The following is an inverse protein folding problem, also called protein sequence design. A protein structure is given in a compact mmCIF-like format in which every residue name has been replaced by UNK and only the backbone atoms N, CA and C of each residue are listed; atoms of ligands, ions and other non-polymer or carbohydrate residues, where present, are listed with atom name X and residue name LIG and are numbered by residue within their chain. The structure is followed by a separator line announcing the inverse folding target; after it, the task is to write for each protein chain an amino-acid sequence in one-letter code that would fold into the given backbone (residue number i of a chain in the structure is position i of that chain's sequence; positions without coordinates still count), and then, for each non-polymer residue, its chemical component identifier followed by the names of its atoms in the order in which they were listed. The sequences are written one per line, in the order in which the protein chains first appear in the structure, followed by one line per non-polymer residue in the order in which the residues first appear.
data_IF_385510826019
#
_entry.id   IF_385510826019
#
_cell.length_a   1.000
_cell.length_b   1.000
_cell.length_c   1.000
_cell.angle_alpha   90.00
_cell.angle_beta   90.00
_cell.angle_gamma   90.00
#
_symmetry.space_group_name_H-M   'P 1'
#
loop_
_entity.id
_entity.type
_entity.pdbx_description
1 polymer ?
#
# COMPACT_ATOMS: atom_id res chain seq x y z
N UNK A 1 83.07 38.46 -38.35
CA UNK A 1 83.61 37.28 -39.73
C UNK A 1 82.86 36.60 -39.84
N UNK A 2 82.38 36.79 -41.06
CA UNK A 2 82.22 36.51 -41.83
C UNK A 2 81.23 35.69 -42.47
N UNK A 3 80.37 35.57 -42.82
CA UNK A 3 79.47 35.37 -44.80
C UNK A 3 79.63 34.11 -45.02
N UNK A 4 78.71 33.38 -45.21
CA UNK A 4 78.12 33.09 -46.67
C UNK A 4 76.85 32.37 -46.62
N UNK A 5 75.63 32.99 -47.62
CA UNK A 5 74.91 33.18 -48.32
C UNK A 5 75.39 31.90 -49.72
N UNK A 6 74.43 30.73 -49.72
CA UNK A 6 74.05 29.96 -51.23
C UNK A 6 72.45 29.48 -51.54
N UNK A 7 71.55 30.13 -51.83
CA UNK A 7 70.71 29.84 -52.80
C UNK A 7 70.31 28.55 -53.12
N UNK A 8 68.74 28.68 -53.53
CA UNK A 8 67.90 27.59 -54.13
C UNK A 8 68.32 26.59 -55.01
N UNK A 9 67.43 25.88 -54.59
CA UNK A 9 66.38 24.78 -55.87
C UNK A 9 65.32 24.51 -55.50
N UNK A 10 64.61 24.94 -56.29
CA UNK A 10 63.45 24.53 -56.82
C UNK A 10 62.86 23.20 -56.79
N UNK A 11 62.27 22.60 -56.02
CA UNK A 11 61.81 21.21 -56.72
C UNK A 11 60.31 20.58 -56.52
N UNK A 12 59.06 20.90 -57.34
CA UNK A 12 58.03 20.56 -57.37
C UNK A 12 57.94 18.96 -57.10
N UNK A 13 57.21 18.94 -56.07
CA UNK A 13 56.55 17.27 -55.99
C UNK A 13 55.32 17.68 -55.85
N UNK A 14 54.45 16.91 -56.50
CA UNK A 14 52.86 16.67 -56.45
C UNK A 14 53.00 15.65 -55.19
N UNK A 15 52.62 15.93 -54.41
CA UNK A 15 52.29 15.52 -53.00
C UNK A 15 50.02 14.71 -53.08
N UNK A 16 50.21 13.67 -53.67
CA UNK A 16 48.29 13.26 -53.94
C UNK A 16 48.14 13.15 -52.16
N UNK A 17 47.01 14.03 -52.02
CA UNK A 17 46.10 14.53 -50.96
C UNK A 17 45.68 13.24 -50.79
N UNK A 18 45.66 12.19 -50.60
CA UNK A 18 44.80 11.07 -50.02
C UNK A 18 44.21 11.79 -48.64
N UNK A 19 42.54 12.13 -49.40
CA UNK A 19 41.51 12.04 -48.65
C UNK A 19 41.07 11.27 -47.58
N UNK A 20 41.87 11.28 -46.16
CA UNK A 20 41.22 9.92 -45.52
C UNK A 20 40.58 10.74 -44.70
N UNK A 21 38.94 10.27 -45.09
CA UNK A 21 37.90 10.50 -44.40
C UNK A 21 37.74 9.80 -43.49
N UNK A 22 38.12 10.04 -42.03
CA UNK A 22 38.18 9.43 -40.95
C UNK A 22 36.31 8.76 -40.84
N UNK A 23 35.85 8.30 -40.73
CA UNK A 23 34.90 7.36 -40.56
C UNK A 23 34.77 8.11 -38.91
N UNK A 24 34.06 9.26 -38.17
CA UNK A 24 33.99 9.28 -36.72
C UNK A 24 32.82 8.33 -36.57
N UNK A 25 33.67 7.38 -36.17
CA UNK A 25 32.71 5.98 -35.22
C UNK A 25 31.63 7.20 -34.03
N UNK A 26 30.44 6.99 -34.90
CA UNK A 26 29.38 7.55 -34.22
C UNK A 26 29.50 6.18 -32.61
N UNK A 27 30.54 7.17 -31.79
CA UNK A 27 30.27 6.33 -30.39
C UNK A 27 28.67 6.68 -29.97
N UNK A 28 28.24 5.04 -30.16
CA UNK A 28 26.38 4.85 -29.90
C UNK A 28 25.94 5.38 -29.05
N UNK A 29 25.18 6.12 -29.24
CA UNK A 29 24.23 6.84 -28.07
C UNK A 29 23.78 5.54 -27.75
N UNK A 30 24.24 5.81 -26.04
CA UNK A 30 23.73 4.50 -24.94
C UNK A 30 22.24 4.70 -25.20
N UNK A 31 21.94 3.05 -25.89
CA UNK A 31 20.14 3.11 -26.71
C UNK A 31 19.92 3.11 -24.71
N UNK A 32 19.12 4.23 -24.21
CA UNK A 32 18.55 4.46 -23.58
C UNK A 32 17.49 3.03 -22.74
N UNK A 33 17.85 2.51 -21.78
CA UNK A 33 17.67 1.36 -21.77
C UNK A 33 15.99 1.54 -21.43
N UNK A 34 15.18 1.22 -22.20
CA UNK A 34 13.70 1.37 -21.81
C UNK A 34 13.18 0.64 -20.77
N UNK A 35 12.96 1.88 -20.14
CA UNK A 35 12.01 1.91 -18.68
C UNK A 35 10.37 0.59 -18.75
N UNK A 36 10.32 -0.41 -17.90
CA UNK A 36 9.60 -1.37 -17.57
C UNK A 36 8.03 -0.78 -18.34
N UNK A 37 8.03 0.74 -17.81
CA UNK A 37 6.48 1.27 -17.95
C UNK A 37 6.68 1.85 -19.61
N UNK A 38 7.70 1.48 -20.49
CA UNK A 38 7.61 1.55 -22.08
C UNK A 38 6.12 0.91 -22.55
N UNK A 39 5.83 1.80 -23.50
CA UNK A 39 4.75 0.99 -24.20
C UNK A 39 5.09 -0.45 -25.32
N UNK A 40 4.99 -1.28 -25.16
CA UNK A 40 5.16 -2.65 -25.83
C UNK A 40 6.41 -2.63 -25.44
N UNK A 41 6.69 -2.88 -23.82
CA UNK A 41 8.28 -3.16 -23.62
C UNK A 41 8.18 -4.92 -23.48
N UNK A 42 8.97 -5.34 -23.48
CA UNK A 42 9.42 -6.85 -23.43
C UNK A 42 10.63 -6.97 -22.59
N UNK A 43 10.11 -8.18 -21.77
CA UNK A 43 11.92 -9.05 -21.25
C UNK A 43 12.97 -8.73 -21.73
N UNK A 44 13.92 -8.37 -21.43
CA UNK A 44 15.02 -8.47 -22.39
C UNK A 44 16.56 -9.49 -22.68
N UNK A 45 16.58 -10.21 -21.23
CA UNK A 45 16.92 -11.50 -20.95
C UNK A 45 16.14 -12.51 -20.58
N UNK A 46 17.29 -13.70 -20.50
CA UNK A 46 16.39 -14.88 -19.75
C UNK A 46 16.38 -14.92 -18.21
N UNK A 47 17.06 -14.09 -17.50
CA UNK A 47 16.64 -13.87 -16.13
C UNK A 47 15.17 -12.85 -15.86
N UNK A 48 15.22 -11.83 -16.71
CA UNK A 48 13.95 -11.31 -16.85
C UNK A 48 12.78 -12.00 -17.19
N UNK A 49 12.82 -12.43 -18.55
CA UNK A 49 11.58 -13.49 -18.71
C UNK A 49 11.36 -14.89 -17.94
N UNK A 50 12.40 -15.11 -17.35
CA UNK A 50 11.97 -16.35 -16.08
C UNK A 50 11.17 -15.59 -14.86
N UNK A 51 11.63 -14.59 -14.40
CA UNK A 51 11.15 -14.01 -13.53
C UNK A 51 9.56 -13.30 -13.50
N UNK A 52 9.87 -12.77 -14.87
CA UNK A 52 8.13 -12.46 -16.03
C UNK A 52 6.94 -13.41 -15.33
N UNK A 53 7.66 -14.63 -16.53
CA UNK A 53 6.83 -15.43 -16.26
C UNK A 53 6.32 -16.05 -15.10
N UNK A 54 6.72 -16.10 -13.88
CA UNK A 54 6.95 -16.58 -12.91
C UNK A 54 5.72 -15.40 -12.16
N UNK A 55 5.76 -14.33 -12.41
CA UNK A 55 4.70 -13.17 -12.31
C UNK A 55 3.48 -13.10 -12.65
N UNK A 56 3.68 -13.63 -13.83
CA UNK A 56 2.06 -14.02 -14.65
C UNK A 56 1.54 -14.93 -14.19
N UNK A 57 2.13 -15.72 -13.69
CA UNK A 57 1.79 -17.45 -13.25
C UNK A 57 0.62 -16.83 -11.62
N UNK A 58 1.44 -16.13 -10.92
CA UNK A 58 0.98 -16.07 -9.68
C UNK A 58 0.43 -14.63 -10.36
N UNK A 59 0.02 -13.74 -11.27
CA UNK A 59 -1.28 -12.54 -11.40
C UNK A 59 -2.17 -13.66 -12.06
N UNK A 60 -2.21 -14.81 -12.34
CA UNK A 60 -3.15 -15.87 -12.88
C UNK A 60 -3.88 -15.87 -11.81
N UNK A 61 -3.49 -16.57 -10.66
CA UNK A 61 -3.89 -17.37 -9.68
C UNK A 61 -4.55 -15.60 -8.45
N UNK A 62 -3.97 -14.88 -8.37
CA UNK A 62 -4.51 -13.92 -7.83
C UNK A 62 -6.13 -13.05 -8.73
N UNK A 63 -5.96 -13.29 -9.63
CA UNK A 63 -7.41 -12.69 -10.16
C UNK A 63 -8.27 -13.60 -10.55
N UNK A 64 -7.99 -14.88 -10.52
CA UNK A 64 -9.24 -15.98 -9.83
C UNK A 64 -9.37 -15.85 -8.57
N UNK A 65 -9.01 -15.11 -7.75
CA UNK A 65 -8.84 -15.29 -6.19
C UNK A 65 -10.20 -14.99 -5.42
N UNK A 66 -10.91 -15.66 -4.72
CA UNK A 66 -11.89 -14.72 -3.44
C UNK A 66 -11.50 -13.46 -3.18
N UNK A 67 -10.15 -13.28 -2.92
CA UNK A 67 -9.57 -12.11 -2.14
C UNK A 67 -9.26 -10.82 -2.64
N UNK A 68 -9.85 -10.75 -4.12
CA UNK A 68 -9.53 -9.68 -5.22
C UNK A 68 -10.57 -8.97 -4.96
N UNK A 69 -11.26 -7.49 -4.91
CA UNK A 69 -12.34 -7.21 -5.17
C UNK A 69 -12.32 -6.63 -6.13
N UNK A 70 -13.52 -7.01 -6.60
CA UNK A 70 -13.63 -6.48 -8.10
C UNK A 70 -15.15 -5.62 -8.30
N UNK A 71 -14.80 -4.24 -7.58
CA UNK A 71 -15.84 -3.55 -7.40
C UNK A 71 -15.38 -2.52 -8.46
N UNK A 72 -16.06 -2.16 -9.80
CA UNK A 72 -15.34 -1.54 -10.57
C UNK A 72 -15.35 -0.05 -10.18
N UNK A 73 -15.71 0.49 -8.83
CA UNK A 73 -15.80 2.15 -8.88
C UNK A 73 -14.12 2.49 -7.78
N UNK A 74 -14.32 1.51 -7.12
CA UNK A 74 -13.11 1.54 -6.38
C UNK A 74 -11.64 1.10 -7.04
N UNK A 75 -11.43 0.20 -7.86
CA UNK A 75 -10.15 -0.01 -8.84
C UNK A 75 -10.63 0.91 -9.54
N UNK A 76 -11.36 1.48 -10.68
CA UNK A 76 -11.34 2.83 -11.20
C UNK A 76 -10.58 3.77 -10.56
N UNK A 77 -11.10 4.36 -9.41
CA UNK A 77 -10.80 5.35 -8.34
C UNK A 77 -9.27 5.46 -7.74
N UNK A 78 -8.80 4.31 -7.34
CA UNK A 78 -7.29 3.34 -7.95
C UNK A 78 -6.75 3.73 -8.86
N UNK A 79 -6.68 3.14 -9.72
CA UNK A 79 -6.12 3.25 -10.74
C UNK A 79 -5.96 4.98 -11.29
N UNK A 80 -7.25 5.46 -11.44
CA UNK A 80 -6.87 7.20 -10.92
C UNK A 80 -6.05 7.85 -10.57
N UNK A 81 -5.93 7.59 -9.51
CA UNK A 81 -4.86 7.94 -8.13
C UNK A 81 -3.57 7.24 -9.03
N UNK A 82 -3.06 6.29 -9.20
CA UNK A 82 -1.80 5.61 -9.82
C UNK A 82 -1.45 7.32 -11.34
N UNK A 83 -2.71 6.96 -11.90
CA UNK A 83 -2.07 7.38 -13.35
C UNK A 83 -2.33 9.06 -12.91
N UNK A 84 -2.90 9.54 -12.22
CA UNK A 84 -2.66 10.94 -11.95
C UNK A 84 -1.08 11.20 -11.23
N UNK A 85 -0.63 10.24 -10.39
CA UNK A 85 0.43 10.08 -9.98
C UNK A 85 1.69 10.18 -10.84
N UNK A 86 1.74 9.09 -11.70
CA UNK A 86 2.80 8.51 -12.55
C UNK A 86 2.80 9.27 -13.82
N UNK A 87 1.55 9.65 -14.20
CA UNK A 87 1.39 9.93 -15.80
C UNK A 87 0.36 9.06 -16.79
N UNK A 88 -0.59 9.58 -17.59
CA UNK A 88 -0.83 8.44 -17.99
C UNK A 88 -0.42 7.13 -18.89
N UNK A 89 0.66 7.52 -19.66
CA UNK A 89 1.40 6.87 -20.86
C UNK A 89 2.28 5.95 -19.43
N UNK A 90 2.94 5.64 -18.30
CA UNK A 90 3.19 5.18 -17.44
C UNK A 90 2.42 4.19 -16.90
N UNK A 91 1.33 4.67 -16.54
CA UNK A 91 0.18 4.49 -15.22
C UNK A 91 -0.60 2.93 -16.42
N UNK A 92 -0.46 2.84 -17.71
CA UNK A 92 -0.66 2.00 -18.65
C UNK A 92 -0.12 0.61 -18.36
N UNK A 93 1.37 0.49 -17.84
CA UNK A 93 1.72 -0.43 -17.49
C UNK A 93 1.50 -1.27 -16.63
N UNK A 94 0.90 -0.59 -15.58
CA UNK A 94 0.36 -1.34 -14.16
C UNK A 94 -1.33 -1.86 -13.86
N UNK A 95 -1.27 -3.42 -13.91
CA UNK A 95 -2.61 -3.89 -13.88
C UNK A 95 -3.00 -3.70 -12.37
N UNK A 96 -3.56 -2.99 -12.03
CA UNK A 96 -4.49 -3.07 -9.98
C UNK A 96 -5.16 -4.03 -9.60
N UNK A 97 -4.91 -4.55 -9.06
CA UNK A 97 -5.57 -5.78 -8.54
C UNK A 97 -5.59 -5.37 -6.67
N UNK A 98 -6.70 -4.89 -6.07
CA UNK A 98 -6.91 -4.35 -4.54
C UNK A 98 -7.31 -5.90 -4.06
N UNK A 99 -6.65 -6.29 -2.81
CA UNK A 99 -6.62 -7.29 -2.09
C UNK A 99 -6.98 -7.09 -1.13
N UNK A 100 -7.94 -7.57 -0.39
CA UNK A 100 -8.78 -7.82 0.89
C UNK A 100 -8.07 -8.45 1.90
N UNK A 101 -7.57 -7.68 2.29
CA UNK A 101 -6.47 -8.23 3.82
C UNK A 101 -6.01 -7.01 4.48
N UNK A 102 -6.26 -6.98 6.08
CA UNK A 102 -6.38 -5.99 6.76
C UNK A 102 -5.15 -5.18 7.53
N UNK A 103 -4.11 -6.18 6.58
CA UNK A 103 -2.47 -5.62 6.63
C UNK A 103 -2.20 -4.22 6.14
N UNK A 104 -2.07 -3.34 6.25
CA UNK A 104 -0.99 -2.29 5.72
C UNK A 104 -0.07 -2.88 4.49
N UNK A 105 -0.09 -2.92 3.22
CA UNK A 105 1.00 -3.55 2.12
C UNK A 105 0.25 -3.05 0.69
N UNK A 106 1.29 -2.79 -0.26
CA UNK A 106 1.18 -2.36 -1.75
C UNK A 106 2.63 -3.48 -1.69
N UNK A 107 2.49 -3.43 -3.24
CA UNK A 107 3.99 -3.81 -4.20
C UNK A 107 3.69 -3.78 -5.60
N UNK A 108 4.69 -4.04 -6.48
CA UNK A 108 4.31 -3.76 -7.60
C UNK A 108 5.72 -4.86 -8.22
N UNK A 109 5.46 -5.62 -9.09
CA UNK A 109 5.53 -7.03 -9.77
C UNK A 109 6.25 -6.06 -11.19
N UNK A 110 7.49 -7.56 -11.29
CA UNK A 110 8.34 -6.76 -12.69
C UNK A 110 7.89 -7.09 -13.92
N UNK A 111 6.72 -7.44 -14.23
CA UNK A 111 5.54 -7.88 -15.20
C UNK A 111 4.54 -6.77 -15.27
N UNK A 112 4.66 -5.81 -14.32
CA UNK A 112 3.64 -4.66 -13.76
C UNK A 112 1.92 -5.00 -12.83
N UNK A 113 2.08 -6.24 -12.76
CA UNK A 113 1.10 -6.28 -11.71
C UNK A 113 1.31 -5.77 -10.19
N UNK A 114 0.21 -5.01 -10.10
CA UNK A 114 0.22 -4.01 -8.65
C UNK A 114 -0.50 -4.27 -7.68
N UNK A 115 -0.28 -4.90 -6.64
CA UNK A 115 -1.67 -5.24 -5.32
C UNK A 115 -1.10 -4.28 -4.64
N UNK A 116 -2.70 -4.07 -4.10
CA UNK A 116 -3.02 -2.69 -3.04
C UNK A 116 -4.23 -3.26 -1.74
N UNK A 117 -3.46 -3.66 -0.66
CA UNK A 117 -4.56 -4.22 0.38
C UNK A 117 -5.26 -3.05 0.78
N UNK A 118 -5.99 -3.77 1.12
CA UNK A 118 -7.34 -2.92 1.88
C UNK A 118 -7.04 -2.64 3.36
N UNK A 119 -6.04 -3.33 3.73
CA UNK A 119 -5.48 -2.43 4.99
C UNK A 119 -4.55 -1.23 4.56
N UNK A 120 -3.88 -0.73 3.49
CA UNK A 120 -3.36 0.13 3.33
C UNK A 120 -4.82 1.04 2.80
N UNK A 121 -5.67 0.87 2.15
CA UNK A 121 -6.52 1.86 1.99
C UNK A 121 -7.28 2.28 3.62
N UNK A 122 -7.49 1.32 4.37
CA UNK A 122 -8.10 1.99 5.80
C UNK A 122 -7.20 2.70 6.24
N UNK A 123 -5.60 2.82 5.61
CA UNK A 123 -4.62 3.59 6.74
C UNK A 123 -4.37 5.12 6.31
N UNK A 124 -4.68 5.21 5.00
CA UNK A 124 -4.41 5.93 4.12
C UNK A 124 -5.88 7.42 4.68
N UNK A 125 -5.26 8.30 4.46
CA UNK A 125 -6.19 9.67 4.92
C UNK A 125 -6.77 10.49 3.42
N UNK A 126 -6.00 10.39 2.79
CA UNK A 126 -6.43 11.35 1.26
C UNK A 126 -5.40 10.40 0.53
N UNK A 127 -5.50 10.84 -1.03
CA UNK A 127 -5.67 10.67 -2.40
C UNK A 127 -3.95 10.51 -2.27
N UNK A 128 -2.97 11.84 -1.37
CA UNK A 128 -2.21 12.03 -1.99
C UNK A 128 -1.13 10.99 -1.03
N UNK A 129 -1.61 10.65 0.13
CA UNK A 129 -0.86 9.25 0.93
C UNK A 129 -0.55 7.71 0.36
N UNK A 130 -2.17 8.14 -0.80
CA UNK A 130 -2.27 6.84 -1.59
C UNK A 130 -1.66 6.71 -2.50
N UNK A 131 -1.44 8.15 -2.86
CA UNK A 131 -0.64 8.62 -4.40
C UNK A 131 1.26 8.14 -3.63
N UNK A 132 1.39 8.56 -2.71
CA UNK A 132 2.55 8.83 -1.90
C UNK A 132 2.97 6.80 -2.27
N UNK A 133 2.22 5.89 -1.67
CA UNK A 133 2.64 4.65 -1.83
C UNK A 133 2.72 4.06 -2.87
N UNK A 134 1.63 4.21 -3.93
CA UNK A 134 1.57 3.90 -5.30
C UNK A 134 2.65 4.17 -6.27
N UNK A 135 3.29 5.51 -6.07
CA UNK A 135 4.41 5.89 -6.76
C UNK A 135 5.63 5.56 -6.01
N UNK A 136 5.54 5.03 -5.01
CA UNK A 136 6.70 4.46 -4.35
C UNK A 136 6.46 2.99 -4.36
N UNK A 137 5.75 2.06 -4.94
CA UNK A 137 6.07 1.07 -5.73
C UNK A 137 6.07 1.07 -7.11
N UNK A 138 5.64 1.76 -7.60
CA UNK A 138 5.73 1.97 -9.16
C UNK A 138 7.30 2.25 -9.49
N UNK A 139 7.94 3.57 -8.43
CA UNK A 139 9.47 3.66 -8.24
C UNK A 139 10.44 2.16 -8.20
N UNK A 140 10.11 1.42 -7.41
CA UNK A 140 10.40 -0.03 -7.56
C UNK A 140 10.12 -0.73 -9.04
N UNK A 141 9.31 -0.57 -9.45
CA UNK A 141 9.10 -1.33 -10.87
C UNK A 141 10.04 -0.17 -11.78
N UNK A 142 9.85 0.51 -12.23
CA UNK A 142 10.86 1.45 -12.90
C UNK A 142 12.20 1.27 -12.74
N UNK A 143 12.79 1.17 -11.53
CA UNK A 143 14.15 0.87 -11.39
C UNK A 143 14.46 -0.80 -11.50
N UNK A 144 13.90 -1.21 -11.79
CA UNK A 144 13.80 -2.81 -11.67
C UNK A 144 14.69 -3.60 -10.53
N UNK A 145 13.96 -2.98 -9.26
CA UNK A 145 14.90 -3.30 -8.26
C UNK A 145 14.33 -5.10 -8.13
N UNK A 146 13.24 -5.04 -7.92
CA UNK A 146 13.40 -6.64 -8.00
C UNK A 146 14.20 -7.50 -8.72
N UNK A 147 14.10 -7.39 -10.04
CA UNK A 147 15.12 -7.66 -11.48
C UNK A 147 16.44 -7.41 -10.92
N UNK A 148 17.15 -6.68 -10.05
CA UNK A 148 18.08 -6.58 -9.57
C UNK A 148 18.78 -7.15 -8.26
N UNK A 149 17.65 -7.43 -7.44
CA UNK A 149 17.88 -8.50 -6.26
C UNK A 149 17.72 -9.67 -6.51
N UNK A 150 17.48 -9.93 -7.49
CA UNK A 150 17.06 -11.53 -8.43
C UNK A 150 18.42 -11.86 -8.35
N UNK A 151 18.97 -10.47 -9.70
CA UNK A 151 20.12 -10.95 -10.19
C UNK A 151 21.56 -11.22 -8.68
N UNK A 152 21.10 -10.66 -7.68
CA UNK A 152 22.19 -10.45 -6.68
C UNK A 152 22.03 -11.69 -5.71
N UNK A 153 20.46 -12.01 -5.71
CA UNK A 153 20.49 -13.18 -4.65
C UNK A 153 21.07 -14.83 -5.85
N UNK A 154 20.90 -14.45 -6.84
CA UNK A 154 21.10 -15.84 -7.99
C UNK A 154 22.72 -16.15 -8.17
N UNK A 155 23.55 -14.32 -8.13
CA UNK A 155 24.79 -14.82 -8.21
C UNK A 155 25.20 -15.25 -6.56
N UNK A 156 24.69 -14.98 -5.53
CA UNK A 156 25.17 -15.95 -4.53
C UNK A 156 24.61 -17.33 -3.66
N UNK A 157 23.80 -17.77 -4.58
CA UNK A 157 23.20 -18.99 -4.36
C UNK A 157 22.76 -19.53 -5.92
N UNK A 158 23.24 -21.01 -5.42
CA UNK A 158 22.74 -21.88 -6.82
C UNK A 158 20.95 -21.85 -7.26
N UNK A 159 20.99 -21.72 -8.58
CA UNK A 159 19.51 -21.45 -8.58
C UNK A 159 18.39 -22.04 -8.19
N UNK A 160 18.78 -23.45 -7.90
CA UNK A 160 17.87 -24.48 -6.84
C UNK A 160 17.77 -23.79 -5.65
N UNK A 161 18.43 -23.82 -4.84
CA UNK A 161 17.91 -23.12 -3.94
C UNK A 161 17.05 -21.99 -4.21
N UNK A 162 17.07 -20.92 -4.88
CA UNK A 162 16.28 -20.02 -5.34
C UNK A 162 14.58 -20.31 -5.44
N UNK A 163 14.68 -21.40 -6.34
CA UNK A 163 13.52 -21.93 -6.30
C UNK A 163 12.43 -22.74 -5.10
N UNK A 164 13.42 -22.58 -3.87
CA UNK A 164 12.87 -23.09 -2.96
C UNK A 164 12.19 -22.50 -1.78
N UNK A 165 12.23 -21.15 -2.01
CA UNK A 165 11.79 -20.06 -1.67
C UNK A 165 10.45 -19.39 -2.22
N UNK A 166 10.20 -19.98 -3.28
CA UNK A 166 8.95 -19.62 -3.64
C UNK A 166 8.02 -20.84 -3.13
N UNK A 167 6.86 -20.54 -2.65
CA UNK A 167 5.96 -21.26 -1.90
C UNK A 167 5.30 -22.32 -2.83
N UNK A 168 5.79 -23.16 -3.32
CA UNK A 168 4.76 -24.48 -3.96
C UNK A 168 3.99 -25.15 -2.63
N UNK A 169 2.75 -24.52 -2.78
CA UNK A 169 1.41 -25.34 -1.95
C UNK A 169 1.53 -24.67 -0.84
N UNK A 170 1.75 -23.26 -0.04
CA UNK A 170 1.08 -22.42 0.56
C UNK A 170 -0.05 -21.77 0.17
N UNK A 171 -1.09 -21.47 0.61
CA UNK A 171 -2.37 -20.86 0.66
C UNK A 171 -2.15 -19.65 -0.22
N UNK A 172 -2.90 -19.20 -0.89
CA UNK A 172 -2.50 -17.70 -1.49
C UNK A 172 -2.14 -16.41 -0.80
N UNK A 173 -2.96 -16.39 0.46
CA UNK A 173 -2.27 -15.38 1.41
C UNK A 173 -1.10 -15.20 1.88
N UNK A 174 -0.73 -16.81 2.35
CA UNK A 174 0.62 -16.86 2.60
C UNK A 174 1.60 -16.68 1.48
N UNK A 175 1.42 -16.58 0.24
CA UNK A 175 2.14 -16.57 -1.23
C UNK A 175 2.10 -15.02 -0.99
N UNK A 176 1.36 -14.16 -0.84
CA UNK A 176 0.89 -13.03 -1.24
C UNK A 176 2.06 -12.18 -0.30
N UNK A 177 1.56 -12.72 1.09
CA UNK A 177 2.83 -11.86 2.14
C UNK A 177 4.16 -12.68 1.83
N UNK A 178 4.47 -13.57 1.14
CA UNK A 178 5.73 -13.93 0.72
C UNK A 178 6.69 -13.15 -0.30
N UNK A 179 5.74 -13.03 -1.33
CA UNK A 179 6.43 -11.99 -2.40
C UNK A 179 6.52 -11.02 -2.09
N UNK A 180 6.12 -10.07 -1.32
CA UNK A 180 6.53 -9.39 -0.59
C UNK A 180 7.54 -9.16 0.42
N UNK A 181 7.63 -10.26 1.08
CA UNK A 181 9.01 -10.52 1.94
C UNK A 181 10.13 -10.95 1.43
N UNK A 182 9.96 -11.83 0.19
CA UNK A 182 11.63 -12.45 -0.79
C UNK A 182 12.08 -10.98 -1.28
N UNK A 183 10.88 -9.74 -1.46
CA UNK A 183 12.12 -8.86 -2.05
C UNK A 183 12.14 -7.44 -0.51
N UNK A 184 13.03 -8.23 0.16
CA UNK A 184 13.43 -6.67 0.62
C UNK A 184 14.57 -6.53 0.39
N UNK A 185 14.02 -5.43 -0.19
CA UNK A 185 14.82 -3.88 -0.79
C UNK A 185 15.98 -3.34 -0.19
N UNK A 186 17.48 -3.28 -0.35
CA UNK A 186 18.45 -2.68 0.36
C UNK A 186 18.07 -1.09 -0.32
N UNK A 187 18.51 -0.64 1.25
CA UNK A 187 18.54 1.20 1.63
C UNK A 187 18.82 1.78 0.45
N UNK A 188 19.27 1.19 -0.29
CA UNK A 188 20.03 2.02 -1.69
C UNK A 188 18.51 2.48 -2.54
N UNK A 189 17.93 1.26 -2.83
CA UNK A 189 16.73 0.78 -3.32
C UNK A 189 15.44 1.55 -3.31
N UNK A 190 15.35 1.29 -0.99
CA UNK A 190 14.72 2.36 -0.95
C UNK A 190 14.53 3.73 -1.20
N UNK A 191 15.51 4.58 -1.00
CA UNK A 191 16.30 5.71 -1.62
C UNK A 191 15.76 5.98 -2.55
N UNK A 192 16.17 5.35 -3.18
CA UNK A 192 15.67 5.53 -5.12
C UNK A 192 14.04 5.33 -5.11
N UNK A 193 13.48 4.65 -4.99
CA UNK A 193 11.88 4.83 -4.96
C UNK A 193 11.68 5.72 -3.73
N UNK A 194 11.86 6.12 -2.95
CA UNK A 194 11.36 7.29 -2.04
C UNK A 194 10.97 8.62 -2.79
N UNK A 195 12.85 9.17 -3.59
CA UNK A 195 13.32 9.61 -4.41
C UNK A 195 12.04 9.88 -5.65
N UNK A 196 12.13 8.95 -6.26
CA UNK A 196 10.52 9.17 -7.27
C UNK A 196 9.23 9.03 -6.99
N UNK A 197 9.16 8.25 -5.90
CA UNK A 197 7.72 8.91 -5.11
C UNK A 197 7.18 10.72 -4.60
N UNK A 198 8.18 11.20 -4.49
CA UNK A 198 8.56 12.31 -4.23
C UNK A 198 8.52 13.36 -5.77
N UNK A 199 8.99 13.03 -6.57
CA UNK A 199 9.00 13.74 -8.00
C UNK A 199 7.58 13.26 -8.63
N UNK A 200 7.01 11.87 -8.55
CA UNK A 200 5.71 11.48 -8.96
C UNK A 200 4.65 12.54 -8.45
N UNK A 201 4.60 12.50 -6.94
CA UNK A 201 3.75 13.47 -5.96
C UNK A 201 3.58 14.74 -6.79
N UNK A 202 5.06 15.28 -6.80
CA UNK A 202 5.25 16.93 -7.22
C UNK A 202 4.58 16.83 -8.64
N UNK A 203 4.52 16.35 -9.76
CA UNK A 203 4.50 15.68 -11.11
C UNK A 203 2.57 15.82 -10.52
N UNK A 204 2.37 15.08 -10.05
CA UNK A 204 0.73 15.15 -9.99
C UNK A 204 0.19 16.34 -9.62
N UNK A 205 0.47 16.95 -9.32
CA UNK A 205 0.24 18.00 -8.13
C UNK A 205 -0.42 17.73 -7.08
N UNK A 206 0.19 16.65 -6.06
CA UNK A 206 -0.18 16.38 -5.02
C UNK A 206 1.17 16.81 -3.56
N UNK A 207 0.65 16.65 -3.09
CA UNK A 207 1.41 17.43 -1.67
C UNK A 207 2.72 16.61 -1.19
N UNK A 208 4.00 17.16 -1.55
CA UNK A 208 4.80 16.12 -1.22
C UNK A 208 5.11 15.20 0.48
N UNK A 209 4.81 16.46 1.09
CA UNK A 209 4.61 15.98 2.37
C UNK A 209 3.74 14.86 3.09
N UNK A 210 2.65 14.19 2.34
CA UNK A 210 2.18 13.09 2.54
C UNK A 210 2.63 12.06 2.44
N UNK A 211 3.83 11.75 1.82
CA UNK A 211 5.29 10.80 1.87
C UNK A 211 5.76 10.39 3.13
N UNK A 212 5.68 11.37 4.25
CA UNK A 212 6.49 11.53 5.28
C UNK A 212 5.08 11.16 6.23
N UNK A 213 4.20 11.65 5.97
CA UNK A 213 2.96 11.77 7.01
C UNK A 213 2.34 9.89 7.52
N UNK A 214 2.28 9.55 6.18
CA UNK A 214 2.08 8.32 6.22
C UNK A 214 2.31 6.88 7.09
N UNK A 215 4.17 7.50 6.72
CA UNK A 215 4.91 7.13 7.65
C UNK A 215 4.98 7.44 9.72
N UNK A 216 4.96 8.46 9.82
CA UNK A 216 4.62 8.71 10.81
C UNK A 216 3.54 8.28 11.64
N UNK A 217 2.04 8.07 10.40
CA UNK A 217 0.75 7.78 11.53
C UNK A 217 1.15 6.20 11.68
N UNK A 218 1.93 5.17 10.74
CA UNK A 218 1.84 3.53 10.76
C UNK A 218 2.74 3.57 11.95
N UNK A 219 3.97 4.40 12.73
CA UNK A 219 4.27 4.62 14.00
C UNK A 219 4.02 4.72 15.11
N UNK A 220 2.94 5.78 15.07
CA UNK A 220 1.67 6.29 15.55
C UNK A 220 0.68 4.85 16.20
N UNK A 221 0.41 4.06 14.92
CA UNK A 221 -0.29 2.69 15.13
C UNK A 221 0.25 1.96 15.97
N UNK A 222 1.51 1.82 15.29
CA UNK A 222 2.28 0.77 16.70
C UNK A 222 2.45 1.12 18.06
N UNK A 223 2.55 2.29 18.30
CA UNK A 223 2.86 3.35 19.75
C UNK A 223 1.29 2.46 20.46
N UNK A 224 0.19 2.84 20.01
CA UNK A 224 -1.02 2.68 20.27
C UNK A 224 -0.84 1.26 20.68
N UNK A 225 -0.73 0.37 19.82
CA UNK A 225 -0.55 -1.04 19.96
C UNK A 225 -0.29 -1.58 21.45
N UNK A 226 0.98 -0.94 21.04
CA UNK A 226 2.29 -1.38 22.19
C UNK A 226 2.15 -0.76 23.44
N UNK A 227 1.38 0.14 23.30
CA UNK A 227 0.70 0.61 24.90
C UNK A 227 -0.76 -0.11 25.42
N UNK A 228 -1.57 -0.55 24.31
CA UNK A 228 -2.81 -1.39 24.68
C UNK A 228 -2.01 -2.93 25.42
N UNK A 229 -1.11 -2.91 25.09
CA UNK A 229 -0.47 -4.29 25.51
C UNK A 229 0.56 -4.33 26.61
N UNK A 230 0.71 -3.01 27.03
CA UNK A 230 1.67 -2.61 27.77
C UNK A 230 3.18 -3.39 27.78
N UNK A 231 3.51 -3.23 26.33
CA UNK A 231 4.82 -3.57 25.94
C UNK A 231 5.53 -2.34 25.35
N UNK A 232 6.80 -2.58 25.22
CA UNK A 232 7.71 -1.68 24.63
C UNK A 232 7.16 -1.77 22.98
N UNK A 233 7.20 -0.75 22.38
CA UNK A 233 6.62 -0.38 20.61
C UNK A 233 8.03 -0.78 20.09
N UNK A 234 7.73 -1.39 18.91
CA UNK A 234 8.37 -1.85 17.98
C UNK A 234 8.32 -1.33 16.75
N UNK A 235 7.98 0.04 16.53
CA UNK A 235 8.04 0.95 15.54
C UNK A 235 9.51 1.03 15.10
N UNK A 236 10.63 0.79 15.78
CA UNK A 236 11.75 0.70 15.12
C UNK A 236 12.03 -0.61 14.02
N UNK A 237 11.50 -1.57 14.52
CA UNK A 237 11.84 -3.05 14.22
C UNK A 237 11.26 -3.06 12.80
N UNK A 238 11.99 -4.29 11.82
CA UNK A 238 11.26 -4.55 10.43
C UNK A 238 10.21 -5.73 10.87
N UNK A 239 9.11 -5.27 10.55
CA UNK A 239 8.43 -6.47 10.79
C UNK A 239 6.49 -6.08 9.86
N UNK A 240 5.86 -6.87 9.32
CA UNK A 240 4.44 -6.75 8.25
C UNK A 240 5.40 -6.27 7.15
N UNK A 241 4.74 -4.86 6.69
CA UNK A 241 5.08 -4.16 5.63
C UNK A 241 6.85 -3.57 5.77
N UNK A 242 6.50 -3.29 7.09
CA UNK A 242 8.37 -3.09 7.19
C UNK A 242 9.45 -4.09 6.98
N UNK A 243 9.43 -5.67 6.88
CA UNK A 243 9.99 -6.65 6.60
C UNK A 243 10.53 -6.20 5.17
N UNK A 244 9.74 -6.11 3.91
CA UNK A 244 10.21 -5.37 2.41
C UNK A 244 10.64 -4.23 2.68
N UNK A 245 9.93 -3.61 3.29
CA UNK A 245 10.57 -1.75 3.22
C UNK A 245 10.93 -1.54 4.44
N UNK A 246 12.32 -1.54 4.93
CA UNK A 246 12.62 -1.06 6.39
C UNK A 246 12.53 0.14 6.47
N UNK A 247 11.93 0.38 7.44
CA UNK A 247 10.93 1.31 8.32
C UNK A 247 12.17 1.80 9.12
N UNK A 248 13.25 3.39 8.92
CA UNK A 248 13.25 3.75 9.60
C UNK A 248 12.83 5.19 10.26
N UNK A 249 12.91 5.52 11.44
CA UNK A 249 12.79 7.42 11.74
C UNK A 249 13.38 8.08 10.91
N UNK A 250 14.41 7.87 10.26
CA UNK A 250 15.57 8.36 9.72
C UNK A 250 14.81 8.50 8.40
N UNK A 251 14.52 7.35 7.78
CA UNK A 251 13.19 7.70 6.08
C UNK A 251 12.35 8.53 6.44
N UNK A 252 11.34 8.79 7.33
CA UNK A 252 10.83 9.86 7.59
C UNK A 252 11.07 11.20 7.54
N UNK A 253 12.06 11.33 8.33
CA UNK A 253 12.89 12.86 8.50
C UNK A 253 13.11 12.84 7.14
N UNK A 254 14.10 12.18 6.43
CA UNK A 254 14.58 12.12 4.75
C UNK A 254 13.63 12.51 3.97
N UNK A 255 12.63 11.77 4.08
CA UNK A 255 10.94 12.00 3.68
C UNK A 255 10.39 13.60 3.67
N UNK A 256 10.72 14.00 4.77
CA UNK A 256 10.30 15.33 5.24
C UNK A 256 11.12 16.22 4.62
N UNK A 257 12.42 16.27 4.81
CA UNK A 257 13.53 16.88 4.00
C UNK A 257 13.29 17.40 2.35
N UNK A 258 12.92 15.79 1.77
CA UNK A 258 13.36 16.20 0.44
C UNK A 258 11.71 16.64 0.03
N UNK A 259 10.55 16.14 0.40
CA UNK A 259 9.26 17.27 0.47
C UNK A 259 9.18 18.78 0.41
N UNK A 260 9.92 19.17 1.76
CA UNK A 260 10.48 20.50 1.76
C UNK A 260 11.16 21.32 0.48
N UNK A 261 12.04 20.63 -0.29
CA UNK A 261 13.22 21.22 -0.99
C UNK A 261 12.08 20.96 -3.04
N UNK A 262 10.81 20.32 -2.64
CA UNK A 262 9.98 20.31 -3.62
C UNK A 262 9.50 21.25 -3.89
N UNK A 263 8.70 21.34 -5.61
CA UNK A 263 7.64 22.66 -5.75
C UNK A 263 6.27 22.16 -5.05
N UNK A 264 6.44 23.56 -4.43
CA UNK A 264 4.62 23.49 -3.41
C UNK A 264 3.48 23.00 -4.31
N UNK A 265 3.32 21.92 -4.08
CA UNK A 265 1.72 21.50 -4.79
C UNK A 265 1.27 21.11 -3.43
N UNK A 266 0.04 21.20 -3.70
CA UNK A 266 -1.49 21.42 -2.07
C UNK A 266 -2.60 20.76 -2.21
N UNK A 267 -2.54 19.43 -3.50
CA UNK A 267 -3.53 19.00 -3.45
C UNK A 267 -3.18 18.06 -2.43
N UNK A 268 -4.33 17.73 -1.69
CA UNK A 268 -4.34 16.36 -0.65
C UNK A 268 -5.43 15.31 -1.04
N UNK A 269 -6.26 15.83 -1.94
CA UNK A 269 -7.79 14.79 -2.06
C UNK A 269 -8.29 13.88 -1.38
N UNK A 270 -8.78 15.11 0.06
CA UNK A 270 -9.53 14.52 1.19
C UNK A 270 -10.94 13.96 1.15
N UNK A 271 -11.43 14.82 0.07
CA UNK A 271 -12.88 14.91 -0.43
C UNK A 271 -13.14 13.67 -1.33
N UNK A 272 -12.52 13.75 -1.60
CA UNK A 272 -12.57 13.08 -3.06
C UNK A 272 -11.95 11.50 -2.29
N UNK A 273 -11.09 11.16 -1.59
CA UNK A 273 -11.10 9.60 -0.83
C UNK A 273 -11.73 9.66 0.05
N UNK A 274 -12.62 10.12 0.72
CA UNK A 274 -13.81 10.00 2.07
C UNK A 274 -14.71 9.67 0.71
N UNK A 275 -15.26 10.24 -0.03
CA UNK A 275 -16.10 10.14 -1.12
C UNK A 275 -15.90 8.26 -1.81
N UNK A 276 -14.69 7.89 -2.12
CA UNK A 276 -14.61 6.97 -3.07
C UNK A 276 -14.43 5.80 -1.81
N UNK A 277 -14.14 6.32 -0.71
CA UNK A 277 -14.25 5.66 0.48
C UNK A 277 -15.25 4.88 1.46
N UNK A 278 -16.43 5.89 1.19
CA UNK A 278 -17.90 5.75 2.01
C UNK A 278 -18.19 4.59 2.24
N UNK A 279 -18.52 3.56 1.12
CA UNK A 279 -19.12 2.08 1.14
C UNK A 279 -18.04 1.11 2.03
N UNK A 280 -16.88 1.84 1.62
CA UNK A 280 -15.87 0.51 1.86
C UNK A 280 -14.98 0.69 3.49
N UNK A 281 -15.73 1.91 4.41
CA UNK A 281 -15.10 2.17 5.67
C UNK A 281 -15.44 0.85 6.40
N UNK A 282 -16.78 0.55 6.37
CA UNK A 282 -17.47 -0.54 7.51
C UNK A 282 -16.66 -1.90 6.88
N UNK A 283 -17.14 -2.53 5.67
CA UNK A 283 -16.09 -3.65 5.72
C UNK A 283 -15.06 -4.13 6.13
N UNK A 284 -14.21 -3.11 6.06
CA UNK A 284 -12.66 -2.57 6.42
C UNK A 284 -12.29 -2.46 7.77
N UNK A 285 -12.93 -1.99 8.51
CA UNK A 285 -13.36 -1.77 10.27
C UNK A 285 -13.66 -3.16 10.54
N UNK A 286 -14.66 -3.50 9.72
CA UNK A 286 -14.87 -5.17 10.48
C UNK A 286 -13.67 -5.85 10.44
N UNK A 287 -13.00 -5.77 9.05
CA UNK A 287 -11.97 -6.86 9.26
C UNK A 287 -10.73 -6.49 10.07
N UNK A 288 -10.32 -5.50 10.07
CA UNK A 288 -9.41 -4.84 11.50
C UNK A 288 -9.82 -5.29 12.53
N UNK A 289 -10.95 -5.09 13.18
CA UNK A 289 -11.73 -5.34 14.10
C UNK A 289 -11.12 -6.72 14.42
N UNK A 290 -11.04 -8.01 13.36
CA UNK A 290 -11.08 -9.27 13.63
C UNK A 290 -9.33 -9.62 13.90
N UNK A 291 -8.51 -8.48 13.55
CA UNK A 291 -7.11 -8.79 13.99
C UNK A 291 -6.99 -8.87 15.58
N UNK A 292 -7.70 -8.10 16.21
CA UNK A 292 -7.33 -8.54 17.71
C UNK A 292 -6.70 -7.65 18.25
N UNK A 293 -6.23 -6.65 17.34
CA UNK A 293 -4.90 -5.55 17.33
C UNK A 293 -6.25 -4.45 17.83
N UNK A 294 -5.98 -4.41 19.50
CA UNK A 294 -7.28 -2.85 19.91
C UNK A 294 -6.98 -2.13 20.07
N UNK A 295 -5.08 -1.83 20.35
CA UNK A 295 -4.72 -0.14 20.44
C UNK A 295 -4.81 0.22 19.38
N UNK A 296 -4.41 -0.43 17.72
CA UNK A 296 -4.36 -0.17 16.08
C UNK A 296 -5.70 0.45 16.13
N UNK A 297 -6.69 -0.69 16.36
CA UNK A 297 -8.10 -0.11 15.97
C UNK A 297 -8.95 0.63 16.44
N UNK A 298 -8.34 0.92 17.59
CA UNK A 298 -9.08 2.46 18.73
C UNK A 298 -8.46 3.34 18.26
N UNK A 299 -6.76 3.83 17.79
CA UNK A 299 -6.27 4.29 16.95
C UNK A 299 -6.79 5.20 15.75
N UNK A 300 -7.15 4.13 15.39
CA UNK A 300 -7.74 4.15 13.57
C UNK A 300 -9.35 4.61 13.76
N UNK A 301 -10.17 4.11 14.23
CA UNK A 301 -11.24 4.47 14.82
C UNK A 301 -11.03 6.35 15.14
N UNK A 302 -10.40 6.28 15.85
CA UNK A 302 -10.24 7.80 16.72
C UNK A 302 -9.44 8.69 15.36
N UNK A 303 -9.00 8.29 14.43
CA UNK A 303 -8.49 8.81 13.19
C UNK A 303 -9.33 9.56 12.38
N UNK A 304 -10.13 8.15 11.96
CA UNK A 304 -11.75 8.28 11.31
C UNK A 304 -12.69 9.26 11.22
N UNK A 305 -12.65 9.80 12.92
CA UNK A 305 -13.55 10.24 13.94
C UNK A 305 -12.75 12.04 13.93
N UNK A 306 -11.93 12.32 13.17
CA UNK A 306 -11.25 13.52 13.89
C UNK A 306 -12.24 14.94 13.56
N UNK A 307 -13.14 14.56 12.51
CA UNK A 307 -14.27 15.92 12.15
C UNK A 307 -15.42 15.50 13.10
N UNK A 308 -15.27 14.29 13.77
CA UNK A 308 -16.88 13.83 14.87
C UNK A 308 -16.78 12.63 14.49
N UNK A 309 -17.50 11.97 15.69
CA UNK A 309 -18.05 10.21 15.91
C UNK A 309 -19.00 10.68 14.77
N UNK A 310 -19.42 9.69 14.02
CA UNK A 310 -20.89 9.30 13.13
C UNK A 310 -20.93 7.93 13.82
N UNK A 311 -22.03 7.74 13.50
CA UNK A 311 -23.46 6.61 13.97
C UNK A 311 -22.54 5.16 13.38
N UNK A 312 -21.97 5.51 12.99
CA UNK A 312 -21.11 4.17 11.81
C UNK A 312 -19.79 3.72 12.82
N UNK A 313 -19.03 4.90 13.16
CA UNK A 313 -17.51 4.50 13.72
C UNK A 313 -18.20 4.54 15.22
N UNK A 314 -18.99 4.83 15.69
CA UNK A 314 -19.47 4.79 17.13
C UNK A 314 -19.81 2.72 16.94
N UNK A 315 -20.54 2.69 16.25
CA UNK A 315 -21.05 1.32 15.82
C UNK A 315 -20.40 0.06 16.15
N UNK A 316 -18.85 0.75 14.91
CA UNK A 316 -17.48 0.10 14.84
C UNK A 316 -16.89 -0.06 16.76
N UNK A 317 -16.98 1.13 17.17
CA UNK A 317 -16.27 0.94 18.17
C UNK A 317 -17.11 0.08 19.77
N UNK A 318 -18.19 0.39 19.60
CA UNK A 318 -19.09 -1.10 20.27
C UNK A 318 -18.80 -1.98 20.03
N UNK A 319 -19.04 -2.48 18.74
CA UNK A 319 -17.80 -3.53 18.20
C UNK A 319 -16.69 -4.46 18.40
N UNK A 320 -15.81 -3.22 19.10
CA UNK A 320 -14.27 -3.79 18.99
C UNK A 320 -14.22 -3.86 20.77
N UNK A 321 -14.68 -3.48 21.52
CA UNK A 321 -14.92 -3.06 23.15
C UNK A 321 -15.58 -4.43 23.16
N UNK A 322 -16.65 -4.72 23.04
CA UNK A 322 -17.57 -6.13 22.95
C UNK A 322 -16.72 -7.54 22.42
N UNK A 323 -16.10 -7.38 21.15
CA UNK A 323 -14.89 -8.20 20.96
C UNK A 323 -13.63 -8.68 21.38
N UNK A 324 -13.26 -7.37 22.47
CA UNK A 324 -12.12 -7.65 23.64
C UNK A 324 -12.65 -8.22 24.65
N UNK A 325 -14.07 -7.80 25.18
CA UNK A 325 -14.76 -8.27 26.24
C UNK A 325 -14.38 -8.36 27.31
N UNK A 326 -12.96 -7.43 27.72
CA UNK A 326 -12.34 -7.03 28.97
C UNK A 326 -12.86 -6.78 29.96
N UNK A 327 -12.62 -6.34 31.42
CA UNK A 327 -12.96 -6.13 32.14
C UNK A 327 -14.14 -4.42 31.92
N UNK A 328 -15.12 -4.50 32.31
CA UNK A 328 -15.85 -2.64 31.60
C UNK A 328 -15.93 -3.05 30.71
N UNK A 329 -15.65 -3.71 29.36
CA UNK A 329 -15.69 -3.19 28.02
C UNK A 329 -17.11 -3.30 27.54
N UNK A 330 -18.00 -4.30 28.07
CA UNK A 330 -19.72 -4.71 27.98
C UNK A 330 -20.17 -3.09 28.09
N UNK A 331 -19.77 -2.26 29.49
CA UNK A 331 -20.35 -1.07 29.41
C UNK A 331 -19.99 -0.14 28.74
N UNK A 332 -18.83 -0.48 28.37
CA UNK A 332 -18.74 0.80 27.33
C UNK A 332 -18.85 0.32 26.08
N UNK A 333 -19.08 -0.17 26.05
CA UNK A 333 -19.38 -0.70 24.59
C UNK A 333 -21.12 -0.56 24.14
N UNK A 334 -22.42 -0.73 25.29
CA UNK A 334 -23.33 -0.66 25.76
C UNK A 334 -23.45 1.05 25.25
N UNK A 335 -22.39 1.75 25.76
CA UNK A 335 -22.57 3.27 25.60
C UNK A 335 -22.85 3.92 24.14
N UNK A 336 -21.14 3.04 23.66
CA UNK A 336 -21.37 3.26 22.14
C UNK A 336 -22.16 3.23 21.30
N UNK A 337 -22.84 1.31 21.49
CA UNK A 337 -24.29 1.40 20.53
C UNK A 337 -25.04 2.45 20.98
N UNK A 338 -25.58 2.88 22.06
CA UNK A 338 -26.68 3.78 22.30
C UNK A 338 -26.29 5.25 21.59
N UNK A 339 -24.91 5.97 21.40
CA UNK A 339 -25.13 6.68 21.11
C UNK A 339 -24.92 7.00 19.41
N UNK A 340 -24.63 5.90 19.14
CA UNK A 340 -24.55 5.42 17.50
C UNK A 340 -26.28 5.47 17.22
N UNK A 341 -26.82 5.04 18.08
CA UNK A 341 -28.76 4.85 17.91
C UNK A 341 -29.43 6.21 17.84
N UNK A 342 -28.67 6.74 18.95
CA UNK A 342 -29.02 8.41 19.16
C UNK A 342 -28.42 9.16 17.78
N UNK A 343 -27.42 9.08 17.51
CA UNK A 343 -27.22 9.84 16.26
C UNK A 343 -28.07 9.13 14.96
N UNK A 344 -28.71 8.47 15.09
CA UNK A 344 -29.70 7.71 13.95
C UNK A 344 -29.16 6.53 13.44
N UNK A 345 -27.98 5.96 13.38
CA UNK A 345 -27.92 4.19 12.98
C UNK A 345 -29.12 4.00 13.05
N UNK A 346 -29.09 3.52 11.16
CA UNK A 346 -29.79 2.50 10.56
C UNK A 346 -29.70 1.13 11.06
N UNK A 347 -28.21 0.54 11.28
CA UNK A 347 -27.95 -0.39 11.58
C UNK A 347 -28.57 -1.50 12.72
N UNK A 348 -29.48 -2.53 12.32
CA UNK A 348 -30.29 -3.20 13.25
C UNK A 348 -29.00 -3.60 13.95
N UNK A 349 -27.89 -4.18 13.37
CA UNK A 349 -27.11 -4.81 14.19
C UNK A 349 -26.38 -3.74 15.64
N UNK A 350 -26.63 -2.63 15.48
CA UNK A 350 -26.20 -1.91 16.85
C UNK A 350 -27.41 -1.87 17.90
N UNK A 351 -28.41 -2.05 17.88
CA UNK A 351 -29.36 -2.99 18.58
C UNK A 351 -29.15 -3.77 19.00
N UNK A 352 -28.83 -5.47 17.80
CA UNK A 352 -28.26 -6.62 18.69
C UNK A 352 -26.61 -6.27 19.53
N UNK A 353 -25.88 -5.18 18.95
CA UNK A 353 -24.84 -4.98 20.20
C UNK A 353 -25.02 -4.99 21.40
N UNK A 354 -25.60 -3.37 21.17
CA UNK A 354 -26.28 -3.21 22.53
C UNK A 354 -27.19 -3.89 23.20
N UNK A 355 -28.37 -5.09 23.06
CA UNK A 355 -28.73 -6.00 23.41
C UNK A 355 -27.74 -7.07 23.91
N UNK A 356 -26.66 -7.54 23.43
CA UNK A 356 -25.84 -8.85 23.91
C UNK A 356 -24.68 -7.77 24.69
N UNK A 357 -24.47 -6.76 24.86
CA UNK A 357 -23.64 -5.52 26.30
C UNK A 357 -24.33 -5.66 26.96
N UNK A 358 -25.85 -5.43 26.92
CA UNK A 358 -26.67 -5.35 28.52
C UNK A 358 -27.05 -6.83 29.16
N UNK A 359 -27.16 -7.35 28.53
CA UNK A 359 -27.32 -8.92 28.92
C UNK A 359 -25.85 -9.50 29.82
N UNK A 360 -24.76 -8.67 29.23
CA UNK A 360 -23.27 -9.19 29.76
C UNK A 360 -23.02 -8.29 30.86
N UNK A 361 -23.76 -6.95 31.04
CA UNK A 361 -23.98 -6.15 32.97
C UNK A 361 -25.41 -6.80 33.52
N UNK A 362 -26.07 -7.41 33.01
CA UNK A 362 -27.18 -7.89 34.08
C UNK A 362 -28.37 -6.82 33.76
N UNK A 363 -28.36 -6.05 32.67
CA UNK A 363 -29.11 -5.55 32.48
C UNK A 363 -30.22 -5.98 31.54
N UNK A 364 -30.44 -7.74 31.94
CA UNK A 364 -31.81 -8.47 31.09
C UNK A 364 -32.34 -8.08 30.33
N UNK A 365 -33.30 -6.76 31.23
CA UNK A 365 -34.78 -6.92 30.53
C UNK A 365 -34.63 -5.50 29.19
N UNK A 366 -33.87 -5.08 29.38
CA UNK A 366 -33.27 -4.18 28.45
C UNK A 366 -32.58 -4.56 27.23
N UNK A 367 -32.06 -5.06 27.52
CA UNK A 367 -30.71 -6.25 26.75
C UNK A 367 -32.04 -7.36 25.89
N UNK A 368 -33.13 -7.84 26.34
CA UNK A 368 -34.00 -8.75 25.77
C UNK A 368 -35.34 -7.44 25.04
N UNK A 369 -35.06 -6.61 25.51
CA UNK A 369 -35.53 -5.51 24.70
C UNK A 369 -35.70 -5.40 23.26
N UNK A 370 -33.77 -5.18 23.56
CA UNK A 370 -33.05 -4.13 22.12
C UNK A 370 -33.03 -5.66 21.24
N UNK A 371 -32.60 -6.97 21.72
CA UNK A 371 -32.97 -8.29 20.75
C UNK A 371 -33.87 -8.44 20.21
N UNK A 372 -34.99 -7.95 20.85
CA UNK A 372 -36.40 -8.26 19.92
C UNK A 372 -36.74 -7.14 18.83
N UNK A 373 -36.27 -6.15 18.86
CA UNK A 373 -36.22 -5.01 18.06
C UNK A 373 -35.09 -5.08 17.03
N UNK A 374 -33.90 -5.73 16.88
CA UNK A 374 -33.24 -6.78 16.13
C UNK A 374 -33.56 -7.29 15.66
N UNK A 375 -34.38 -8.52 16.03
CA UNK A 375 -35.10 -9.24 15.41
C UNK A 375 -36.24 -8.98 14.26
N UNK A 376 -37.22 -8.01 14.73
CA UNK A 376 -38.04 -7.47 14.58
C UNK A 376 -37.59 -6.88 12.83
N UNK A 377 -36.21 -5.40 13.04
CA UNK A 377 -35.79 -5.43 12.03
C UNK A 377 -34.96 -5.82 11.41
N UNK A 378 -34.75 -7.13 11.28
CA UNK A 378 -33.49 -8.14 10.61
C UNK A 378 -34.52 -9.62 10.14
N UNK A 379 -35.58 -9.53 10.21
CA UNK A 379 -36.50 -11.32 10.51
C UNK A 379 -35.05 -12.37 8.77
N UNK A 380 -34.41 -11.84 8.08
CA UNK A 380 -33.68 -12.82 7.65
C UNK A 380 -32.35 -12.58 8.02
N UNK A 381 -32.06 -12.30 9.38
CA UNK A 381 -30.48 -13.00 9.81
C UNK A 381 -30.24 -13.92 10.30
N UNK A 382 -29.12 -14.41 9.89
CA UNK A 382 -28.26 -15.90 10.27
C UNK A 382 -28.38 -16.34 11.71
N UNK A 383 -28.26 -15.12 12.20
CA UNK A 383 -27.95 -15.23 13.88
C UNK A 383 -29.22 -15.27 14.60
N UNK A 384 -30.70 -15.03 13.63
CA UNK A 384 -32.19 -14.84 14.50
C UNK A 384 -32.89 -15.45 15.33
N UNK A 385 -32.30 -16.86 15.20
CA UNK A 385 -32.87 -17.64 16.15
C UNK A 385 -32.24 -17.55 17.53
N UNK A 386 -31.04 -17.46 17.42
CA UNK A 386 -30.40 -17.51 18.67
C UNK A 386 -30.54 -15.88 19.46
N UNK A 387 -30.26 -14.81 18.74
CA UNK A 387 -31.16 -13.67 19.01
C UNK A 387 -32.59 -13.87 19.80
N UNK A 388 -33.41 -14.45 19.18
CA UNK A 388 -34.96 -14.57 19.36
C UNK A 388 -34.83 -15.46 20.79
N UNK A 389 -34.06 -16.47 21.26
CA UNK A 389 -33.68 -17.27 22.67
C UNK A 389 -33.47 -16.40 23.75
N UNK A 390 -32.11 -15.62 23.30
CA UNK A 390 -31.73 -15.10 24.05
C UNK A 390 -32.50 -13.60 24.40
N UNK A 391 -33.48 -13.36 23.78
CA UNK A 391 -34.79 -11.91 23.86
C UNK A 391 -35.93 -13.26 24.78
N UNK A 392 -35.71 -13.53 25.35
CA UNK A 392 -36.10 -14.79 26.29
C UNK A 392 -37.72 -15.60 25.47
N UNK A 393 -37.04 -15.76 24.15
CA UNK A 393 -38.13 -16.61 23.54
C UNK A 393 -39.40 -16.22 22.82
N UNK A 394 -39.62 -15.86 21.74
CA UNK A 394 -41.03 -15.19 20.85
C UNK A 394 -41.40 -15.96 20.31
#
# INVERSE_FOLDING_TARGET
MTFASCRHVAGAVLGVMALLTGTVAQAGQAVEAAVPSAIGYQPRDADERGLWMEMEEAERELRNSNFVVHDPALNAYVKGVLCRTVGEMRCSAARIYIVRTPYFNASMAPNGMMQVWTGLLLRTRNEAQLAAVLGHEFGHFEKRHSLRLFREVRSKTDAMAWLSFLPYGVGLLAQLGTLGSIFSFSRDMEREADVESIAYLTSGGYTPGQASAIWAQLRDEQDATAAERKVRSRKDKNGGFFASHPNSGERMLYLAALASSATAATRTGDAEYRDAMALWWAPLIDDQIKLNDFGATEFLLGRLAGSGWTSELLYARGELYRTRGGDGDFAKAAGFYRDAIALGSTLPEARRGLGLALLRTGAIEQGRTMLKDYVKLKPDAGDRAMMAMLAGGI
#
